data_IF_059629407987
#
_entry.id   IF_059629407987
#
_cell.length_a   1.000
_cell.length_b   1.000
_cell.length_c   1.000
_cell.angle_alpha   90.00
_cell.angle_beta   90.00
_cell.angle_gamma   90.00
#
_symmetry.space_group_name_H-M   'P 1'
#
loop_
_entity.id
_entity.type
_entity.pdbx_description
1 polymer ?
#
# COMPACT_ATOMS: atom_id res chain seq x y z
N UNK A 1 3.73 -26.94 -12.46
CA UNK A 1 3.16 -26.13 -10.62
C UNK A 1 4.15 -24.77 -10.87
N UNK A 2 3.38 -23.84 -10.67
CA UNK A 2 4.09 -22.19 -10.94
C UNK A 2 4.24 -21.66 -9.50
N UNK A 3 5.35 -21.51 -9.52
CA UNK A 3 6.07 -21.29 -8.01
C UNK A 3 6.59 -19.57 -7.94
N UNK A 4 6.20 -18.26 -7.23
CA UNK A 4 6.51 -17.28 -7.18
C UNK A 4 7.75 -16.79 -6.30
N UNK A 5 8.03 -16.19 -6.03
CA UNK A 5 8.98 -15.74 -4.57
C UNK A 5 8.94 -14.18 -3.91
N UNK A 6 9.43 -14.48 -3.23
CA UNK A 6 8.96 -12.97 -2.14
C UNK A 6 10.39 -12.72 -1.87
N UNK A 7 10.44 -10.88 -2.83
CA UNK A 7 11.86 -9.97 -2.18
C UNK A 7 11.63 -9.53 -0.45
N UNK A 8 12.19 -9.29 -0.27
CA UNK A 8 12.46 -8.24 0.74
C UNK A 8 13.61 -7.61 0.74
N UNK A 9 13.61 -6.47 0.16
CA UNK A 9 14.98 -5.22 -0.06
C UNK A 9 14.97 -4.74 1.69
N UNK A 10 16.43 -4.77 1.94
CA UNK A 10 16.66 -5.34 3.84
C UNK A 10 18.27 -4.45 3.68
N UNK A 11 18.23 -3.30 4.24
CA UNK A 11 19.45 -3.48 5.34
C UNK A 11 19.83 -4.00 6.77
N UNK A 12 20.15 -5.28 6.27
CA UNK A 12 20.40 -5.81 8.04
C UNK A 12 21.75 -6.12 7.84
N UNK A 13 22.07 -6.43 8.67
CA UNK A 13 23.55 -7.02 9.44
C UNK A 13 23.85 -8.19 8.53
N UNK A 14 24.97 -8.88 8.14
CA UNK A 14 25.57 -10.17 7.54
C UNK A 14 26.12 -10.37 9.09
N UNK A 15 26.91 -11.64 9.21
CA UNK A 15 27.79 -12.46 9.90
C UNK A 15 28.43 -11.80 10.70
N UNK A 16 29.17 -11.29 9.80
CA UNK A 16 30.16 -10.12 10.21
C UNK A 16 29.80 -8.76 11.00
N UNK A 17 28.77 -8.49 10.98
CA UNK A 17 27.76 -7.33 11.60
C UNK A 17 28.11 -6.18 10.25
N UNK A 18 28.55 -6.59 9.33
CA UNK A 18 28.26 -5.26 7.67
C UNK A 18 26.70 -5.52 7.30
N UNK A 19 26.78 -3.74 6.91
CA UNK A 19 25.67 -3.74 6.65
C UNK A 19 25.75 -3.37 5.33
N UNK A 20 24.82 -3.53 4.56
CA UNK A 20 25.43 -3.28 3.12
C UNK A 20 24.44 -1.77 2.83
N UNK A 21 25.55 -0.89 1.67
CA UNK A 21 24.56 0.51 0.92
C UNK A 21 23.60 0.20 0.57
N UNK A 22 23.04 1.53 0.14
CA UNK A 22 21.68 1.44 -0.63
C UNK A 22 21.61 0.64 -2.17
N UNK A 23 23.09 1.31 -2.75
CA UNK A 23 23.44 1.06 -3.96
C UNK A 23 23.55 -0.78 -4.08
N UNK A 24 24.50 -1.17 -3.08
CA UNK A 24 24.46 -2.80 -3.07
C UNK A 24 23.17 -3.47 -2.49
N UNK A 25 22.05 -2.77 -2.00
CA UNK A 25 21.06 -3.82 -1.31
C UNK A 25 20.29 -4.20 -2.84
N UNK A 26 20.43 -2.81 -3.66
CA UNK A 26 19.36 -2.54 -4.57
C UNK A 26 20.23 -3.54 -5.84
N UNK A 27 21.27 -3.24 -6.28
CA UNK A 27 22.15 -4.23 -6.83
C UNK A 27 21.84 -5.79 -6.55
N UNK A 28 21.38 -6.15 -5.15
CA UNK A 28 21.71 -7.70 -4.75
C UNK A 28 20.07 -8.10 -4.95
N UNK A 29 19.32 -7.21 -5.27
CA UNK A 29 17.95 -7.22 -5.58
C UNK A 29 17.65 -7.45 -6.91
N UNK A 30 18.58 -6.75 -7.76
CA UNK A 30 18.21 -6.69 -9.52
C UNK A 30 19.27 -8.28 -9.88
N UNK A 31 20.29 -9.01 -8.94
CA UNK A 31 20.72 -9.87 -9.99
C UNK A 31 19.97 -11.54 -9.69
N UNK A 32 19.36 -10.96 -7.52
CA UNK A 32 18.52 -12.42 -7.06
C UNK A 32 17.36 -12.16 -8.33
N UNK A 33 16.54 -10.83 -8.65
CA UNK A 33 15.65 -11.34 -9.63
C UNK A 33 16.03 -12.11 -10.80
N UNK A 34 16.95 -11.21 -11.22
CA UNK A 34 17.35 -12.12 -12.91
C UNK A 34 17.69 -13.74 -12.70
N UNK A 35 18.48 -13.52 -11.26
CA UNK A 35 18.41 -15.46 -11.14
C UNK A 35 17.15 -16.10 -11.05
N UNK A 36 16.13 -15.31 -10.03
CA UNK A 36 14.77 -16.18 -10.16
C UNK A 36 14.17 -15.82 -11.77
N UNK A 37 14.04 -15.02 -12.79
CA UNK A 37 13.58 -15.29 -13.97
C UNK A 37 14.21 -16.57 -14.68
N UNK A 38 15.64 -16.60 -14.59
CA UNK A 38 16.19 -18.06 -15.36
C UNK A 38 15.69 -19.06 -14.61
N UNK A 39 15.40 -19.06 -13.60
CA UNK A 39 14.99 -20.31 -13.19
C UNK A 39 13.19 -20.58 -13.09
N UNK A 40 12.86 -19.55 -13.67
CA UNK A 40 11.51 -19.63 -14.12
C UNK A 40 10.33 -19.14 -12.85
N UNK A 41 10.42 -18.58 -12.12
CA UNK A 41 9.51 -18.10 -11.35
C UNK A 41 8.37 -17.43 -11.52
N UNK A 42 7.47 -17.01 -11.31
CA UNK A 42 5.81 -16.86 -12.39
C UNK A 42 5.65 -15.44 -11.40
N UNK A 43 6.00 -15.18 -10.72
CA UNK A 43 5.76 -13.49 -10.15
C UNK A 43 6.85 -13.84 -9.09
N UNK A 44 7.94 -12.06 -9.00
CA UNK A 44 8.77 -11.81 -7.99
C UNK A 44 7.90 -10.74 -7.16
N UNK A 45 7.04 -11.45 -5.99
CA UNK A 45 6.92 -10.48 -4.98
C UNK A 45 7.58 -9.54 -4.22
N UNK A 46 7.37 -8.00 -4.24
CA UNK A 46 8.59 -7.59 -3.44
C UNK A 46 8.06 -6.62 -2.17
N UNK A 47 8.24 -7.08 -1.01
CA UNK A 47 7.63 -5.80 0.42
C UNK A 47 8.27 -4.93 0.06
N UNK A 48 7.24 -3.60 0.69
CA UNK A 48 7.32 -2.37 0.62
C UNK A 48 6.70 -1.90 2.36
N UNK A 49 8.22 -1.31 2.59
CA UNK A 49 7.96 -0.36 3.68
C UNK A 49 8.22 0.92 3.13
N UNK A 50 7.16 2.08 2.59
CA UNK A 50 7.44 3.69 2.63
C UNK A 50 7.96 3.59 4.27
N UNK A 51 9.16 5.04 3.40
CA UNK A 51 9.59 6.18 4.36
C UNK A 51 10.16 4.86 5.94
N UNK A 52 11.02 4.42 5.61
CA UNK A 52 12.32 3.92 6.29
C UNK A 52 12.43 4.99 7.82
N UNK A 53 12.32 4.32 9.31
CA UNK A 53 12.31 5.62 10.67
C UNK A 53 13.17 4.79 11.49
N UNK A 54 13.88 5.84 12.26
CA UNK A 54 14.75 5.50 13.48
C UNK A 54 13.49 4.96 14.36
N UNK A 55 12.36 4.75 14.03
CA UNK A 55 11.40 3.55 14.96
C UNK A 55 11.27 2.66 14.12
N UNK A 56 11.33 2.33 13.18
CA UNK A 56 11.62 0.85 12.57
C UNK A 56 12.95 0.14 13.16
N UNK A 57 13.99 1.16 12.90
CA UNK A 57 15.52 0.92 13.46
C UNK A 57 15.49 0.60 15.15
N UNK A 58 14.85 1.09 15.73
CA UNK A 58 14.70 0.69 17.11
C UNK A 58 13.88 -0.06 18.05
N UNK A 59 12.88 -0.39 16.72
CA UNK A 59 11.74 -1.91 16.86
C UNK A 59 12.50 -2.77 18.03
N UNK A 60 12.55 -3.29 19.10
CA UNK A 60 13.30 -4.45 19.79
C UNK A 60 12.31 -5.47 19.09
N UNK A 61 11.38 -5.67 18.44
CA UNK A 61 10.51 -6.77 17.37
C UNK A 61 11.02 -7.11 16.30
N UNK A 62 11.40 -7.53 15.96
CA UNK A 62 12.13 -7.52 14.61
C UNK A 62 10.65 -8.06 14.16
N UNK A 63 10.44 -7.23 12.18
CA UNK A 63 9.27 -7.48 11.95
C UNK A 63 8.72 -8.65 11.23
N UNK A 64 10.26 -8.98 10.92
CA UNK A 64 10.23 -10.37 10.57
C UNK A 64 11.38 -11.18 11.60
N UNK A 65 10.77 -12.16 12.19
CA UNK A 65 11.43 -13.11 13.22
C UNK A 65 12.75 -13.55 12.77
N UNK A 66 13.82 -13.26 13.43
CA UNK A 66 15.28 -12.99 13.64
C UNK A 66 16.19 -12.21 12.26
N UNK A 67 15.50 -11.51 11.71
CA UNK A 67 16.00 -10.17 11.12
C UNK A 67 16.40 -8.89 12.03
N UNK A 68 17.50 -8.26 11.59
CA UNK A 68 17.80 -7.08 12.35
C UNK A 68 17.36 -5.90 11.68
N UNK A 69 17.13 -4.93 11.82
CA UNK A 69 17.61 -3.73 10.92
C UNK A 69 16.53 -3.65 9.89
N UNK A 70 16.32 -2.87 9.10
CA UNK A 70 15.29 -2.32 8.25
C UNK A 70 14.80 -3.37 6.91
N UNK A 71 13.37 -3.50 6.59
CA UNK A 71 13.30 -4.90 5.86
C UNK A 71 12.30 -3.74 5.20
N UNK A 72 12.12 -4.09 3.50
CA UNK A 72 11.07 -4.30 2.73
C UNK A 72 11.33 -2.30 2.20
N UNK A 73 12.19 -2.41 1.96
CA UNK A 73 13.31 -0.93 1.43
C UNK A 73 13.00 -0.45 -0.09
N UNK A 74 11.34 -0.88 -0.71
CA UNK A 74 11.02 -0.70 -1.64
C UNK A 74 9.95 0.80 -1.82
N UNK A 75 10.95 2.17 -1.69
CA UNK A 75 9.85 3.13 -1.22
C UNK A 75 8.84 3.59 -2.93
N UNK A 76 9.56 3.07 -3.98
CA UNK A 76 8.79 3.56 -4.83
C UNK A 76 8.34 2.58 -6.27
N UNK A 77 7.45 1.37 -5.61
CA UNK A 77 7.13 -0.02 -6.20
C UNK A 77 7.10 0.20 -7.77
N UNK A 78 6.09 1.59 -8.54
CA UNK A 78 6.33 1.31 -9.78
C UNK A 78 7.28 1.99 -10.58
N UNK A 79 8.13 2.13 -10.11
CA UNK A 79 9.70 2.83 -10.81
C UNK A 79 10.56 1.69 -10.55
N UNK A 80 10.32 0.73 -9.16
CA UNK A 80 11.21 -0.60 -9.11
C UNK A 80 10.56 -1.52 -10.45
N UNK A 81 9.59 -1.27 -10.40
CA UNK A 81 8.64 -2.57 -11.38
C UNK A 81 9.11 -2.66 -12.53
N UNK A 82 9.28 -1.16 -12.88
CA UNK A 82 9.72 -0.39 -14.01
C UNK A 82 11.50 -1.16 -14.54
N UNK A 83 11.91 -0.83 -13.91
CA UNK A 83 13.47 -1.93 -13.84
C UNK A 83 13.56 -2.80 -13.85
N UNK A 84 12.66 -3.70 -12.89
CA UNK A 84 12.88 -4.95 -12.87
C UNK A 84 12.31 -5.69 -14.18
N UNK A 85 11.23 -4.79 -14.97
CA UNK A 85 10.63 -5.56 -16.07
C UNK A 85 11.72 -5.01 -17.05
N UNK A 86 12.69 -4.23 -17.74
CA UNK A 86 13.65 -4.01 -18.21
C UNK A 86 14.58 -4.77 -18.49
N UNK A 87 15.30 -5.39 -17.02
CA UNK A 87 15.92 -6.41 -16.65
C UNK A 87 16.09 -8.35 -16.55
N UNK A 88 14.71 -8.46 -16.79
CA UNK A 88 13.81 -9.22 -16.83
C UNK A 88 12.82 -9.78 -18.35
N UNK A 89 13.22 -11.10 -18.64
CA UNK A 89 12.14 -11.41 -19.55
C UNK A 89 10.85 -12.10 -19.69
N UNK A 90 10.50 -12.78 -18.29
CA UNK A 90 9.82 -13.66 -17.94
C UNK A 90 8.75 -13.36 -16.85
N UNK A 91 9.25 -13.21 -15.72
CA UNK A 91 8.97 -12.86 -14.95
C UNK A 91 7.86 -11.55 -14.60
N UNK A 92 6.75 -11.88 -13.62
CA UNK A 92 5.77 -11.10 -13.60
C UNK A 92 5.94 -10.39 -12.34
N UNK A 93 6.00 -8.89 -12.00
CA UNK A 93 6.43 -8.37 -10.89
C UNK A 93 5.25 -8.33 -9.94
N UNK A 94 5.06 -8.28 -8.79
CA UNK A 94 4.27 -7.78 -7.81
C UNK A 94 4.23 -6.90 -6.36
N UNK A 95 3.73 -6.38 -6.24
CA UNK A 95 3.87 -5.42 -5.08
C UNK A 95 2.99 -6.30 -3.40
N UNK A 96 4.13 -6.69 -2.83
CA UNK A 96 3.33 -7.34 -1.51
C UNK A 96 3.95 -6.66 0.12
N UNK A 97 2.97 -5.20 0.39
CA UNK A 97 2.09 -4.70 -0.62
C UNK A 97 2.26 -2.97 -0.14
N UNK A 98 1.93 -2.52 -1.41
CA UNK A 98 1.64 -0.81 -1.49
C UNK A 98 0.62 -0.07 -0.50
N UNK A 99 0.99 0.71 0.28
CA UNK A 99 0.19 1.50 1.00
C UNK A 99 -0.44 2.66 0.02
N UNK A 100 -1.80 2.29 -0.01
CA UNK A 100 -2.69 3.34 -0.81
C UNK A 100 -2.70 4.72 0.24
N UNK A 101 -2.57 4.51 1.64
CA UNK A 101 -2.33 5.89 2.63
C UNK A 101 -1.14 6.41 2.34
N UNK A 102 -0.07 5.91 1.93
CA UNK A 102 1.34 6.58 2.06
C UNK A 102 1.41 7.40 0.55
N UNK A 103 2.22 7.78 0.26
CA UNK A 103 2.98 7.89 -0.96
C UNK A 103 2.46 9.05 -2.05
N UNK A 104 1.52 9.70 -1.41
CA UNK A 104 0.47 10.63 -2.31
C UNK A 104 -1.00 10.36 -2.35
N UNK A 105 -1.15 9.14 -1.19
CA UNK A 105 -3.03 8.62 -1.50
C UNK A 105 -2.95 7.84 -2.62
N UNK A 106 -4.47 7.27 -2.36
CA UNK A 106 -5.31 6.77 -3.17
C UNK A 106 -4.67 7.24 -5.16
N UNK A 107 -5.41 8.32 -4.71
CA UNK A 107 -5.00 9.00 -6.45
C UNK A 107 -3.63 8.58 -6.88
N UNK A 108 -2.82 9.33 -6.19
CA UNK A 108 -1.41 8.82 -6.82
C UNK A 108 -0.91 7.78 -7.19
N UNK A 109 -0.87 7.03 -6.39
CA UNK A 109 -1.00 5.92 -6.72
C UNK A 109 -1.69 4.97 -7.95
N UNK A 110 -2.87 5.40 -7.86
CA UNK A 110 -3.71 5.10 -8.93
C UNK A 110 -3.11 5.42 -10.79
N UNK A 111 -2.22 7.05 -10.75
CA UNK A 111 -1.66 7.27 -11.81
C UNK A 111 -0.68 6.72 -12.25
N UNK A 112 0.61 6.22 -10.75
CA UNK A 112 1.66 5.50 -11.24
C UNK A 112 1.29 4.40 -11.46
N UNK A 113 0.48 3.48 -10.99
CA UNK A 113 0.19 2.38 -11.73
C UNK A 113 -0.66 2.61 -13.50
N UNK A 114 -1.46 3.33 -13.67
CA UNK A 114 -1.83 3.31 -15.04
C UNK A 114 -0.53 4.06 -15.95
N UNK A 115 0.48 4.62 -15.18
CA UNK A 115 1.27 5.32 -16.01
C UNK A 115 2.50 3.88 -16.58
N UNK A 116 2.86 2.94 -15.41
CA UNK A 116 3.70 1.76 -15.61
C UNK A 116 3.25 0.80 -16.16
N UNK A 117 1.76 0.82 -16.86
CA UNK A 117 0.95 0.05 -17.32
C UNK A 117 1.27 0.42 -18.76
N UNK A 118 0.94 1.74 -18.88
CA UNK A 118 1.08 2.25 -20.45
C UNK A 118 2.79 2.68 -20.82
N UNK A 119 3.73 2.60 -19.80
CA UNK A 119 4.75 2.36 -20.17
C UNK A 119 5.33 0.83 -20.51
N UNK A 120 4.83 -0.08 -20.03
CA UNK A 120 5.27 -1.96 -20.59
C UNK A 120 4.26 -1.64 -21.83
N UNK A 121 3.07 -0.94 -21.97
CA UNK A 121 2.57 -1.25 -24.00
C UNK A 121 3.69 -0.66 -24.70
N UNK A 122 4.39 0.59 -24.19
CA UNK A 122 5.35 1.31 -24.83
C UNK A 122 6.38 0.65 -25.22
N UNK A 123 6.78 -0.09 -24.57
CA UNK A 123 8.08 -1.26 -24.73
C UNK A 123 7.40 -2.59 -25.42
N UNK A 124 6.01 -2.95 -25.62
CA UNK A 124 5.76 -4.21 -26.35
C UNK A 124 6.15 -5.24 -24.90
N UNK A 125 5.79 -4.86 -23.82
CA UNK A 125 5.94 -5.55 -22.59
C UNK A 125 4.58 -6.37 -22.31
N UNK A 126 4.44 -7.47 -22.60
CA UNK A 126 2.78 -8.18 -22.05
C UNK A 126 2.69 -8.59 -20.64
N UNK A 127 3.85 -8.87 -20.34
CA UNK A 127 3.80 -9.39 -18.76
C UNK A 127 2.68 -8.67 -17.87
N UNK A 128 2.15 -9.41 -16.68
CA UNK A 128 1.10 -8.66 -16.10
C UNK A 128 1.87 -8.01 -14.73
N UNK A 129 1.21 -6.42 -14.21
CA UNK A 129 2.10 -5.87 -13.10
C UNK A 129 0.73 -6.22 -12.13
N UNK A 130 1.34 -7.26 -10.89
CA UNK A 130 0.24 -7.20 -9.86
C UNK A 130 0.46 -6.42 -8.29
N UNK A 131 -0.88 -6.11 -8.22
CA UNK A 131 -0.68 -4.81 -7.45
C UNK A 131 -1.69 -5.43 -6.08
N UNK A 132 -0.75 -5.86 -5.22
CA UNK A 132 -0.81 -5.90 -3.49
C UNK A 132 -1.38 -4.72 -2.70
N UNK A 133 -2.22 -4.29 -2.50
CA UNK A 133 -2.53 -3.06 -1.54
C UNK A 133 -2.93 -3.40 -0.57
N UNK A 134 -3.03 -2.30 0.83
CA UNK A 134 -3.32 -2.18 1.88
C UNK A 134 -3.32 -1.04 2.29
N UNK A 135 -4.14 -0.95 3.63
CA UNK A 135 -3.69 0.02 4.60
C UNK A 135 -2.35 0.95 5.03
N UNK A 136 -1.22 0.16 4.53
CA UNK A 136 0.30 0.18 5.38
C UNK A 136 0.51 -0.48 6.82
N UNK A 137 1.65 -1.21 7.01
CA UNK A 137 1.88 -1.60 8.21
C UNK A 137 1.81 -0.83 9.13
N UNK A 138 2.54 -0.34 9.25
CA UNK A 138 3.51 0.99 9.90
C UNK A 138 2.70 2.49 9.64
N UNK A 139 2.51 2.96 11.02
CA UNK A 139 1.24 3.99 10.77
C UNK A 139 2.31 5.20 10.79
N UNK A 140 3.55 5.32 10.51
CA UNK A 140 4.59 6.67 10.54
C UNK A 140 4.54 6.53 9.06
N UNK A 141 4.00 5.94 8.08
CA UNK A 141 3.76 5.90 6.71
C UNK A 141 2.95 6.57 5.85
N UNK A 142 2.02 6.85 6.35
CA UNK A 142 0.91 7.44 6.66
C UNK A 142 0.26 9.16 7.08
N UNK A 143 1.26 8.94 8.21
CA UNK A 143 1.36 10.50 8.89
C UNK A 143 1.46 11.34 8.25
N UNK A 144 2.78 11.52 7.31
CA UNK A 144 3.12 12.28 6.73
C UNK A 144 2.45 12.69 5.65
N UNK A 145 1.74 12.22 5.48
CA UNK A 145 0.47 12.31 4.25
C UNK A 145 -1.12 12.64 4.87
N UNK A 146 -0.40 13.31 6.28
CA UNK A 146 -2.29 13.81 7.18
C UNK A 146 -3.49 12.58 7.13
N UNK A 147 -2.61 11.35 7.01
CA UNK A 147 -3.67 10.41 8.13
C UNK A 147 -3.59 10.04 9.29
N UNK A 148 -3.75 11.19 10.04
CA UNK A 148 -3.61 11.33 11.32
C UNK A 148 -5.23 11.82 11.87
N UNK A 149 -5.75 11.72 13.55
CA UNK A 149 -6.70 12.14 13.92
C UNK A 149 -6.69 13.27 13.63
N UNK A 150 -8.11 13.98 13.13
CA UNK A 150 -8.08 15.59 12.96
C UNK A 150 -8.88 16.26 14.49
N UNK A 151 -9.48 15.86 14.94
CA UNK A 151 -10.50 16.39 16.18
C UNK A 151 -10.36 15.23 17.48
N UNK A 152 -11.21 15.62 18.54
CA UNK A 152 -11.20 14.58 19.37
C UNK A 152 -12.00 13.83 19.62
N UNK A 153 -12.87 13.53 18.11
CA UNK A 153 -13.95 12.40 18.15
C UNK A 153 -13.07 11.29 17.30
N UNK A 154 -12.29 12.16 15.75
CA UNK A 154 -11.17 10.89 15.55
C UNK A 154 -10.24 10.37 16.16
N UNK A 155 -10.22 10.91 17.50
CA UNK A 155 -8.91 10.35 18.12
C UNK A 155 -8.84 9.25 19.12
N UNK A 156 -10.49 9.54 19.50
CA UNK A 156 -10.82 8.35 20.29
C UNK A 156 -11.19 7.11 19.46
N UNK A 157 -11.92 7.59 18.22
CA UNK A 157 -12.30 6.36 17.66
C UNK A 157 -11.03 5.62 16.49
N UNK A 158 -9.92 6.12 16.52
CA UNK A 158 -8.67 5.60 15.69
C UNK A 158 -8.72 4.79 15.10
N UNK A 159 -8.35 3.26 16.31
CA UNK A 159 -8.56 1.50 15.52
C UNK A 159 -9.34 2.06 14.72
N UNK A 160 -10.54 2.42 15.14
CA UNK A 160 -11.62 1.54 13.65
C UNK A 160 -11.55 2.76 12.87
N UNK A 161 -11.80 3.82 13.01
CA UNK A 161 -11.61 4.73 12.15
C UNK A 161 -10.40 4.32 10.81
N UNK A 162 -9.60 3.76 11.14
CA UNK A 162 -8.48 3.70 10.24
C UNK A 162 -9.04 2.63 9.48
N UNK A 163 -9.52 1.84 9.45
CA UNK A 163 -10.41 1.03 8.82
C UNK A 163 -10.90 1.36 7.75
N UNK A 164 -11.79 2.30 8.17
CA UNK A 164 -13.09 3.04 7.34
C UNK A 164 -12.38 3.94 6.01
N UNK A 165 -11.01 4.33 6.83
CA UNK A 165 -10.22 5.67 5.62
C UNK A 165 -9.77 4.79 4.78
N UNK A 166 -8.97 3.57 5.24
CA UNK A 166 -8.94 2.21 3.94
C UNK A 166 -9.86 2.52 3.19
N UNK A 167 -11.06 1.67 3.43
CA UNK A 167 -12.18 1.28 2.42
C UNK A 167 -12.10 2.60 1.80
N UNK A 168 -13.03 3.96 2.29
CA UNK A 168 -12.51 5.14 1.29
C UNK A 168 -11.41 5.30 0.31
N UNK A 169 -10.15 5.02 0.69
CA UNK A 169 -8.89 5.50 -0.25
C UNK A 169 -9.44 3.81 -1.05
N UNK A 170 -9.42 2.58 -0.86
CA UNK A 170 -9.79 1.90 -2.02
C UNK A 170 -10.57 2.04 -2.82
N UNK A 171 -12.17 1.97 -2.48
CA UNK A 171 -13.53 3.14 -3.52
C UNK A 171 -12.43 4.04 -4.48
N UNK A 172 -11.87 4.80 -4.01
CA UNK A 172 -11.28 5.64 -5.05
C UNK A 172 -10.23 4.67 -5.99
N UNK A 173 -9.43 4.15 -5.45
CA UNK A 173 -8.27 3.59 -6.11
C UNK A 173 -9.14 2.55 -6.77
N UNK A 174 -10.08 1.98 -6.49
CA UNK A 174 -10.24 0.91 -7.61
C UNK A 174 -11.25 1.49 -8.95
N UNK A 175 -11.76 2.60 -8.53
CA UNK A 175 -12.84 3.17 -9.22
C UNK A 175 -11.92 3.72 -10.51
N UNK A 176 -10.67 4.75 -9.65
CA UNK A 176 -9.93 5.63 -10.96
C UNK A 176 -9.02 4.09 -11.86
N UNK A 177 -8.88 3.38 -11.63
CA UNK A 177 -7.87 1.91 -12.03
C UNK A 177 -9.23 1.68 -12.83
N UNK A 178 -10.42 1.41 -12.74
CA UNK A 178 -11.44 1.16 -14.05
C UNK A 178 -11.75 1.98 -14.52
N UNK A 179 -11.14 3.75 -14.68
CA UNK A 179 -11.34 4.63 -15.35
C UNK A 179 -12.55 5.49 -15.65
N UNK A 180 -13.11 5.50 -14.03
CA UNK A 180 -14.29 6.28 -13.60
C UNK A 180 -14.14 7.65 -13.80
N UNK A 181 -14.78 8.74 -13.89
CA UNK A 181 -14.88 9.65 -13.60
C UNK A 181 -15.66 9.91 -12.10
N UNK A 182 -14.47 10.08 -11.24
CA UNK A 182 -14.93 10.17 -9.60
C UNK A 182 -15.23 11.40 -9.46
N UNK A 183 -16.23 11.93 -8.36
CA UNK A 183 -16.62 13.10 -7.52
C UNK A 183 -16.31 12.17 -6.14
N UNK A 184 -16.06 12.94 -4.77
CA UNK A 184 -15.99 12.43 -3.78
C UNK A 184 -17.43 12.22 -3.30
N UNK A 185 -18.49 13.31 -3.12
CA UNK A 185 -20.02 13.07 -2.93
C UNK A 185 -20.36 11.21 -3.39
N UNK A 186 -19.91 11.10 -4.71
CA UNK A 186 -20.20 9.42 -4.81
C UNK A 186 -19.28 8.17 -4.31
N UNK A 187 -18.88 8.33 -3.39
CA UNK A 187 -18.13 7.49 -2.99
C UNK A 187 -18.46 7.92 -1.45
N UNK A 188 -18.46 6.18 -1.12
CA UNK A 188 -18.90 5.91 0.87
C UNK A 188 -18.59 6.73 1.69
N UNK A 189 -19.72 7.10 2.52
CA UNK A 189 -19.82 7.75 4.04
C UNK A 189 -18.87 7.27 4.73
N UNK A 190 -18.39 7.58 5.60
CA UNK A 190 -17.94 6.76 7.01
C UNK A 190 -18.91 7.34 8.04
N UNK A 191 -19.93 6.31 8.51
CA UNK A 191 -20.93 6.48 9.82
C UNK A 191 -19.86 5.54 10.91
N UNK A 192 -19.74 5.70 11.98
CA UNK A 192 -19.37 4.93 13.13
C UNK A 192 -20.80 4.84 13.89
N UNK A 193 -21.09 3.37 14.16
CA UNK A 193 -21.58 3.11 15.26
C UNK A 193 -20.63 2.05 16.17
N UNK A 194 -21.82 1.85 16.98
CA UNK A 194 -21.26 1.08 18.38
C UNK A 194 -20.57 -0.28 17.55
N UNK A 195 -21.14 -0.79 16.36
CA UNK A 195 -20.56 -2.09 15.95
C UNK A 195 -19.30 -2.14 15.11
N UNK A 196 -19.02 -1.11 14.71
CA UNK A 196 -17.14 -0.86 14.45
C UNK A 196 -15.80 -0.29 15.62
N UNK A 197 -16.68 -0.70 17.24
CA UNK A 197 -15.62 -0.83 18.32
C UNK A 197 -16.22 -2.04 18.59
N UNK A 198 -14.90 -2.91 19.71
CA UNK A 198 -14.28 -3.86 19.98
C UNK A 198 -15.34 -4.21 21.23
N UNK A 199 -15.35 -3.39 22.07
CA UNK A 199 -16.35 -2.75 23.29
C UNK A 199 -17.18 -1.72 23.68
N UNK A 200 -18.15 -1.67 24.88
CA UNK A 200 -18.89 -0.76 24.99
C UNK A 200 -18.27 0.76 24.92
N UNK A 201 -17.29 0.24 25.87
CA UNK A 201 -16.04 1.55 26.47
C UNK A 201 -15.41 2.17 25.38
N UNK A 202 -15.22 1.53 24.82
CA UNK A 202 -14.41 2.65 23.48
C UNK A 202 -15.69 2.80 22.76
N UNK A 203 -16.67 2.51 22.42
CA UNK A 203 -17.95 3.23 21.64
C UNK A 203 -18.13 4.47 22.74
N UNK A 204 -18.16 4.37 23.87
CA UNK A 204 -18.93 5.38 25.03
C UNK A 204 -17.60 6.54 24.71
N UNK A 205 -16.00 5.99 24.92
CA UNK A 205 -15.55 7.06 24.38
C UNK A 205 -15.54 8.29 22.95
N UNK A 206 -16.03 7.38 22.59
CA UNK A 206 -16.04 8.27 20.67
C UNK A 206 -17.70 9.24 21.61
N UNK A 207 -18.82 8.82 22.43
CA UNK A 207 -19.85 9.43 22.45
C UNK A 207 -19.27 10.80 23.23
N UNK A 208 -18.60 10.08 24.25
CA UNK A 208 -18.21 11.70 25.22
C UNK A 208 -17.42 12.48 24.22
N UNK A 209 -16.48 12.26 23.42
CA UNK A 209 -16.05 13.15 22.59
C UNK A 209 -16.68 13.96 21.64
N UNK A 210 -17.86 13.10 20.87
CA UNK A 210 -18.34 13.53 20.31
C UNK A 210 -19.74 15.33 21.01
N UNK A 211 -19.95 14.76 22.56
CA UNK A 211 -20.59 15.22 23.66
C UNK A 211 -22.15 14.97 23.53
N UNK A 212 -22.42 13.43 22.69
CA UNK A 212 -24.00 13.43 22.25
C UNK A 212 -23.83 11.86 23.07
N UNK A 213 -24.77 11.32 23.12
CA UNK A 213 -25.18 9.74 23.11
C UNK A 213 -25.58 9.64 21.72
N UNK A 214 -25.31 9.92 20.62
CA UNK A 214 -26.05 9.48 19.25
C UNK A 214 -25.50 7.99 18.90
N UNK A 215 -26.58 7.23 18.77
CA UNK A 215 -26.07 6.05 17.76
C UNK A 215 -25.61 6.12 16.31
N UNK A 216 -25.02 6.80 15.54
CA UNK A 216 -24.40 7.27 14.50
C UNK A 216 -23.48 8.77 14.68
N UNK A 217 -22.36 8.25 14.50
CA UNK A 217 -21.62 9.48 14.45
C UNK A 217 -20.62 9.53 12.97
N UNK A 218 -21.00 10.74 11.82
CA UNK A 218 -20.78 10.59 10.60
C UNK A 218 -19.44 11.83 10.60
N UNK A 219 -18.50 11.12 10.20
CA UNK A 219 -16.86 11.42 9.73
C UNK A 219 -16.60 12.40 8.85
N UNK A 220 -15.96 13.00 8.92
CA UNK A 220 -15.89 13.97 7.37
C UNK A 220 -15.16 13.50 6.48
N UNK A 221 -14.83 12.97 5.23
CA UNK A 221 -14.37 12.52 3.89
C UNK A 221 -13.01 12.97 4.34
N UNK A 222 -12.09 11.77 3.92
CA UNK A 222 -10.64 12.25 4.07
C UNK A 222 -10.50 12.74 2.67
N UNK A 223 -10.85 12.44 1.81
CA UNK A 223 -10.42 12.73 0.84
C UNK A 223 -11.59 13.76 -0.34
N UNK A 224 -11.46 15.20 -0.70
CA UNK A 224 -12.51 15.62 -1.18
C UNK A 224 -12.17 16.30 -2.94
N UNK A 225 -12.88 15.95 -3.63
CA UNK A 225 -12.56 16.26 -4.88
C UNK A 225 -13.46 16.22 -5.95
N UNK A 226 -13.77 17.39 -7.15
CA UNK A 226 -14.60 17.29 -8.07
C UNK A 226 -14.39 16.40 -9.22
N UNK A 227 -15.07 15.44 -10.18
CA UNK A 227 -15.02 15.22 -11.49
C UNK A 227 -13.41 14.39 -11.96
N UNK A 228 -12.80 13.80 -10.64
CA UNK A 228 -11.31 13.51 -10.93
C UNK A 228 -11.42 12.53 -12.01
N UNK A 229 -10.44 11.94 -12.99
CA UNK A 229 -10.08 11.05 -13.90
C UNK A 229 -8.71 10.89 -14.02
N UNK A 230 -8.01 9.92 -13.68
CA UNK A 230 -6.48 9.78 -13.84
C UNK A 230 -6.05 9.58 -14.94
N UNK A 231 -4.79 10.09 -15.70
CA UNK A 231 -4.10 10.17 -16.86
C UNK A 231 -2.45 9.68 -16.92
N UNK A 232 -2.34 8.77 -17.77
CA UNK A 232 -3.18 7.81 -18.59
C UNK A 232 -4.62 7.10 -17.93
N UNK A 233 -5.47 6.73 -19.12
CA UNK A 233 -6.76 6.41 -18.62
C UNK A 233 -7.18 5.14 -19.93
N UNK A 234 -6.22 4.76 -20.57
CA UNK A 234 -6.23 3.91 -21.79
C UNK A 234 -4.98 2.59 -22.07
N UNK A 235 -4.44 2.65 -20.79
CA UNK A 235 -3.84 1.26 -20.22
C UNK A 235 -4.56 -0.06 -20.40
N UNK A 236 -3.78 -0.91 -20.67
CA UNK A 236 -4.23 -2.18 -21.19
C UNK A 236 -4.90 -2.76 -19.53
N UNK A 237 -6.60 -2.83 -18.67
CA UNK A 237 -6.45 -3.46 -17.70
C UNK A 237 -6.06 -5.33 -17.73
N UNK A 238 -6.05 -5.45 -18.55
CA UNK A 238 -5.80 -6.98 -18.51
C UNK A 238 -4.47 -7.59 -17.99
N UNK A 239 -3.60 -6.52 -18.00
CA UNK A 239 -2.23 -6.31 -17.47
C UNK A 239 -1.99 -6.02 -15.97
N UNK A 240 -3.32 -6.03 -15.28
CA UNK A 240 -3.46 -5.29 -14.12
C UNK A 240 -4.11 -6.07 -13.29
N UNK A 241 -3.36 -6.86 -11.89
CA UNK A 241 -3.82 -7.95 -11.41
C UNK A 241 -4.05 -7.48 -10.05
N UNK A 242 -4.99 -6.84 -9.02
CA UNK A 242 -5.27 -6.48 -8.01
C UNK A 242 -6.07 -7.44 -7.26
N UNK A 243 -4.82 -7.70 -5.91
CA UNK A 243 -4.93 -8.69 -4.76
C UNK A 243 -4.82 -7.37 -3.36
N UNK A 244 -5.98 -7.07 -2.73
CA UNK A 244 -6.10 -7.04 -1.47
C UNK A 244 -5.30 -7.12 -0.53
N UNK A 245 -4.40 -6.54 0.82
CA UNK A 245 -4.28 -7.56 1.44
C UNK A 245 -4.82 -7.03 2.73
N UNK A 246 -6.16 -7.69 3.18
CA UNK A 246 -7.01 -7.73 4.16
C UNK A 246 -7.03 -9.07 4.71
N UNK A 247 -7.13 -8.35 6.40
CA UNK A 247 -7.44 -9.80 7.11
C UNK A 247 -8.93 -10.16 7.19
N UNK A 248 -10.01 -9.56 6.57
CA UNK A 248 -11.44 -9.19 6.52
C UNK A 248 -11.74 -10.15 5.02
N UNK A 249 -12.21 -11.30 5.51
CA UNK A 249 -13.39 -11.97 4.25
C UNK A 249 -14.02 -11.37 3.38
N UNK A 250 -14.62 -10.39 4.30
CA UNK A 250 -15.83 -9.56 3.29
C UNK A 250 -15.03 -8.19 2.72
N UNK A 251 -14.17 -8.01 2.71
CA UNK A 251 -13.28 -6.61 2.34
C UNK A 251 -13.78 -6.42 0.73
#
# INVERSE_FOLDING_TARGET
MEHDIFFSISQTPDAAGHIPDEQTMLQNYFQQLEVADELGFGVGWIAQAHLSTETQKSNSKPVVPHWQGEVGLCTDFPQLAMESFRRTTNIEIGSAVVSILASGGPIAQAERFANTLQLLAVNNDSRKLHVGFSAGRFEFMARPYGIVPRNSVEEAAWPALRGQIFLEASEIFLRLLRGDVVNSDSIRSTTLTRQNFRSDEDWQRVQDANGSDDEEISIERRYVFEDLRIVPNTFDRNQLVLVAGTHDPNA
#
